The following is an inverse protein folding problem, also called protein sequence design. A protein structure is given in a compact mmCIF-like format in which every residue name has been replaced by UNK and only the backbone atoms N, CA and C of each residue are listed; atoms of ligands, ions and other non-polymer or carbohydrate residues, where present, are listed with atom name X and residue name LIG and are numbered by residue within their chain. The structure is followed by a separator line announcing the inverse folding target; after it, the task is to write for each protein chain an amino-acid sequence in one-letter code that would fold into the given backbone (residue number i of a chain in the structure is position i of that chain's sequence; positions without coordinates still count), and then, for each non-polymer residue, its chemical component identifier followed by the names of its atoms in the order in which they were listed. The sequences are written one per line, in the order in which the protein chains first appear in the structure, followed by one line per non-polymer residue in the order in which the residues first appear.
data_IF_869021824586
#
_entry.id   IF_869021824586
#
_cell.length_a   1.000
_cell.length_b   1.000
_cell.length_c   1.000
_cell.angle_alpha   90.00
_cell.angle_beta   90.00
_cell.angle_gamma   90.00
#
_symmetry.space_group_name_H-M   'P 1'
#
loop_
_entity.id
_entity.type
_entity.pdbx_description
1 polymer ?
#
# COMPACT_ATOMS: atom_id res chain seq x y z
N UNK A 1 13.67 4.69 -49.72
CA UNK A 1 12.59 3.46 -49.80
C UNK A 1 11.48 3.65 -48.77
N UNK A 2 10.37 4.54 -49.04
CA UNK A 2 9.39 5.01 -48.47
C UNK A 2 8.73 3.66 -48.13
N UNK A 3 8.70 2.72 -47.15
CA UNK A 3 7.58 1.39 -47.21
C UNK A 3 6.29 2.09 -46.57
N UNK A 4 5.41 2.19 -47.23
CA UNK A 4 3.82 3.13 -46.90
C UNK A 4 3.28 1.38 -46.48
N UNK A 5 3.30 1.80 -45.01
CA UNK A 5 2.46 0.72 -44.09
C UNK A 5 0.93 0.99 -43.87
N UNK A 6 -0.17 0.39 -44.96
CA UNK A 6 -1.43 0.76 -44.67
C UNK A 6 -1.94 -0.15 -43.45
N UNK A 7 -2.11 -0.45 -42.10
CA UNK A 7 -2.65 -0.59 -41.26
C UNK A 7 -4.30 -0.63 -41.03
N UNK A 8 -5.17 -1.88 -41.75
CA UNK A 8 -6.40 -1.87 -41.24
C UNK A 8 -7.17 -2.64 -40.01
N UNK A 9 -7.40 -1.94 -38.95
CA UNK A 9 -7.88 -1.76 -38.06
C UNK A 9 -9.08 -2.39 -38.70
N UNK A 10 -9.15 -3.69 -38.18
CA UNK A 10 -11.01 -4.78 -38.45
C UNK A 10 -11.02 -4.72 -36.56
N UNK A 11 -12.22 -3.94 -35.99
CA UNK A 11 -12.85 -4.23 -34.97
C UNK A 11 -13.68 -5.42 -34.77
N UNK A 12 -13.40 -6.46 -34.41
CA UNK A 12 -14.49 -7.45 -33.73
C UNK A 12 -15.35 -7.08 -32.50
N UNK A 13 -16.52 -6.95 -32.31
CA UNK A 13 -17.53 -6.64 -31.13
C UNK A 13 -18.04 -8.55 -31.45
N UNK A 14 -17.69 -9.07 -30.46
CA UNK A 14 -18.48 -10.33 -29.85
C UNK A 14 -19.60 -10.22 -29.14
N UNK A 15 -20.42 -9.92 -28.99
CA UNK A 15 -21.33 -10.21 -27.64
C UNK A 15 -21.75 -11.88 -27.35
N UNK A 16 -21.37 -11.85 -26.35
CA UNK A 16 -21.76 -13.22 -25.47
C UNK A 16 -23.21 -12.76 -24.87
N UNK A 17 -23.90 -13.92 -25.54
CA UNK A 17 -25.30 -14.01 -25.34
C UNK A 17 -25.20 -15.17 -24.11
N UNK A 18 -25.64 -14.50 -22.99
CA UNK A 18 -26.04 -15.35 -22.01
C UNK A 18 -27.17 -16.28 -21.87
N UNK A 19 -26.73 -17.60 -21.23
CA UNK A 19 -27.53 -18.80 -21.13
C UNK A 19 -27.90 -19.23 -19.49
N UNK A 20 -28.34 -18.89 -18.69
CA UNK A 20 -28.34 -19.14 -17.52
C UNK A 20 -28.83 -20.59 -17.23
N UNK A 21 -28.33 -21.11 -15.94
CA UNK A 21 -29.19 -22.10 -15.01
C UNK A 21 -28.75 -21.86 -13.78
N UNK A 22 -30.40 -21.60 -13.46
CA UNK A 22 -30.38 -21.32 -11.61
C UNK A 22 -29.90 -22.70 -11.26
N UNK A 23 -28.81 -22.31 -9.94
CA UNK A 23 -28.60 -23.06 -9.17
C UNK A 23 -29.06 -22.59 -7.72
N UNK A 24 -30.35 -22.71 -7.28
CA UNK A 24 -30.36 -22.64 -5.57
C UNK A 24 -29.76 -22.94 -5.16
N UNK A 25 -28.45 -22.73 -4.23
CA UNK A 25 -27.88 -23.22 -2.99
C UNK A 25 -27.86 -21.81 -2.09
N UNK A 26 -28.78 -22.10 -1.20
CA UNK A 26 -28.90 -20.76 -0.19
C UNK A 26 -26.96 -20.94 0.48
N UNK A 27 -26.42 -20.62 0.12
CA UNK A 27 -25.48 -20.01 1.26
C UNK A 27 -25.63 -18.64 1.94
N UNK A 28 -26.18 -19.01 2.83
CA UNK A 28 -25.72 -17.90 4.01
C UNK A 28 -24.35 -17.54 4.31
N UNK A 29 -24.15 -16.66 3.30
CA UNK A 29 -22.79 -15.79 3.93
C UNK A 29 -23.20 -14.31 4.67
N UNK A 30 -22.79 -14.94 5.76
CA UNK A 30 -22.80 -13.51 7.25
C UNK A 30 -21.86 -12.49 6.45
N UNK A 31 -22.58 -11.25 5.49
CA UNK A 31 -22.37 -10.11 5.57
C UNK A 31 -22.35 -9.74 6.87
N UNK A 32 -21.26 -9.60 7.73
CA UNK A 32 -20.83 -8.83 8.61
C UNK A 32 -19.90 -7.70 7.75
N UNK A 33 -20.74 -6.71 7.32
CA UNK A 33 -19.72 -5.59 6.78
C UNK A 33 -19.09 -5.14 7.81
N UNK A 34 -17.68 -5.62 7.25
CA UNK A 34 -16.04 -5.42 7.46
C UNK A 34 -16.17 -3.82 7.48
N UNK A 35 -15.66 -2.93 8.30
CA UNK A 35 -16.15 -1.67 8.13
C UNK A 35 -14.83 -0.89 7.78
N UNK A 36 -14.06 -1.97 7.47
CA UNK A 36 -12.55 -2.10 7.37
C UNK A 36 -12.43 -1.19 5.77
N UNK A 37 -12.42 0.17 5.63
CA UNK A 37 -11.70 1.18 4.29
C UNK A 37 -10.62 0.84 3.83
N UNK A 38 -10.31 0.09 2.95
CA UNK A 38 -9.31 -0.26 2.39
C UNK A 38 -9.00 1.28 0.95
N UNK A 39 -8.10 1.25 0.79
CA UNK A 39 -7.67 2.45 -0.28
C UNK A 39 -7.52 1.78 -1.51
N UNK A 40 -8.73 2.21 -2.79
CA UNK A 40 -9.20 2.01 -4.23
C UNK A 40 -8.24 2.31 -4.95
N UNK A 41 -6.62 2.91 -4.47
CA UNK A 41 -5.61 4.02 -5.39
C UNK A 41 -5.84 3.54 -6.87
N UNK A 42 -5.80 4.44 -7.29
CA UNK A 42 -5.56 3.77 -9.07
C UNK A 42 -4.72 5.32 -9.83
N UNK A 43 -3.61 4.74 -10.09
CA UNK A 43 -2.58 5.85 -10.73
C UNK A 43 -2.31 6.25 -12.52
N UNK A 44 -2.43 7.06 -12.84
CA UNK A 44 -2.22 6.85 -14.31
C UNK A 44 -1.31 7.76 -14.92
N UNK A 45 -0.34 8.14 -16.13
CA UNK A 45 0.68 8.91 -16.54
C UNK A 45 0.34 8.94 -18.14
N UNK A 46 0.07 10.04 -19.12
CA UNK A 46 0.30 10.65 -20.20
C UNK A 46 1.35 11.45 -20.09
N UNK A 47 1.99 11.26 -21.43
CA UNK A 47 3.12 12.66 -21.98
C UNK A 47 2.12 13.22 -22.96
N UNK A 48 1.79 14.38 -23.34
CA UNK A 48 1.40 15.06 -24.35
C UNK A 48 1.54 16.15 -24.53
N UNK A 49 2.07 17.00 -26.18
CA UNK A 49 3.06 18.30 -25.95
C UNK A 49 3.90 18.56 -25.05
N UNK A 50 4.69 17.21 -24.84
CA UNK A 50 6.12 17.82 -23.96
C UNK A 50 5.58 17.95 -22.47
N UNK A 51 4.33 17.43 -21.67
CA UNK A 51 3.55 17.47 -20.80
C UNK A 51 3.26 16.39 -19.95
N UNK A 52 3.79 15.99 -19.22
CA UNK A 52 3.15 14.60 -17.91
C UNK A 52 2.36 15.01 -17.46
N UNK A 53 1.25 14.08 -17.58
CA UNK A 53 0.24 14.79 -16.58
C UNK A 53 0.06 13.10 -16.23
N UNK A 54 0.01 13.51 -14.62
CA UNK A 54 -0.55 12.30 -13.86
C UNK A 54 -1.96 12.57 -13.12
N UNK A 55 -2.65 11.37 -13.13
CA UNK A 55 -4.37 11.29 -12.58
C UNK A 55 -4.22 10.07 -11.59
N UNK A 56 -3.98 10.85 -10.03
CA UNK A 56 -4.90 9.50 -8.94
C UNK A 56 -6.17 9.80 -8.34
N UNK A 57 -6.71 8.42 -8.25
CA UNK A 57 -8.06 8.29 -7.31
C UNK A 57 -8.39 7.34 -7.02
N UNK A 58 -8.68 7.53 -6.00
CA UNK A 58 -9.35 6.59 -4.57
C UNK A 58 -11.09 6.13 -5.21
N UNK A 59 -10.98 5.09 -5.74
CA UNK A 59 -12.31 4.22 -6.81
C UNK A 59 -12.66 5.21 -7.66
N UNK A 60 -13.77 6.00 -7.65
CA UNK A 60 -14.17 6.85 -8.71
C UNK A 60 -13.93 8.49 -7.86
N UNK A 61 -13.45 8.36 -6.71
CA UNK A 61 -13.33 10.05 -6.35
C UNK A 61 -11.73 10.55 -6.79
N UNK A 62 -11.27 11.61 -7.45
CA UNK A 62 -9.96 12.45 -7.34
C UNK A 62 -9.58 12.83 -6.23
N UNK A 63 -8.08 12.38 -6.10
CA UNK A 63 -7.19 11.86 -5.13
C UNK A 63 -6.79 13.36 -5.26
N UNK A 64 -7.33 15.23 -4.65
CA UNK A 64 -6.81 16.44 -3.83
C UNK A 64 -5.77 16.40 -3.21
N UNK A 65 -4.81 17.03 -3.76
CA UNK A 65 -3.81 17.64 -2.79
C UNK A 65 -2.96 16.77 -2.40
N UNK A 66 -2.86 15.71 -3.50
CA UNK A 66 -2.03 14.47 -3.20
C UNK A 66 -0.12 14.65 -3.62
N UNK A 67 0.40 14.16 -2.98
CA UNK A 67 2.42 14.66 -3.26
C UNK A 67 2.26 13.64 -4.00
N UNK A 68 3.15 13.97 -5.40
CA UNK A 68 3.16 13.46 -6.63
C UNK A 68 5.19 13.79 -6.50
N UNK A 69 5.72 12.91 -6.63
CA UNK A 69 6.84 12.15 -7.21
C UNK A 69 7.51 11.87 -8.66
N UNK A 70 7.36 13.22 -9.36
CA UNK A 70 8.01 12.64 -10.94
C UNK A 70 8.85 12.37 -11.18
N UNK A 71 10.20 11.52 -11.63
CA UNK A 71 11.62 11.23 -11.52
C UNK A 71 11.46 11.00 -13.07
N UNK A 72 12.74 11.56 -13.91
CA UNK A 72 13.61 11.12 -14.76
C UNK A 72 14.83 11.24 -14.54
N UNK A 73 15.51 12.02 -15.47
CA UNK A 73 16.89 12.67 -14.81
C UNK A 73 16.70 13.64 -13.76
N UNK A 74 15.90 14.45 -13.77
CA UNK A 74 15.74 15.40 -12.62
C UNK A 74 14.11 15.01 -12.14
N UNK A 75 14.20 15.04 -10.54
CA UNK A 75 13.07 14.81 -9.98
C UNK A 75 11.89 16.13 -9.74
N UNK A 76 11.21 15.99 -9.56
CA UNK A 76 10.11 17.38 -9.49
C UNK A 76 9.23 16.84 -8.77
N UNK A 77 8.63 17.42 -7.38
CA UNK A 77 7.57 17.27 -6.60
C UNK A 77 6.48 17.79 -6.73
N UNK A 78 5.05 17.98 -7.24
CA UNK A 78 4.06 18.24 -7.60
C UNK A 78 2.74 17.89 -6.23
N UNK A 79 1.49 18.63 -6.38
CA UNK A 79 0.45 18.02 -5.62
C UNK A 79 -0.63 18.21 -6.74
N UNK A 80 -1.43 17.05 -6.55
CA UNK A 80 -2.87 17.43 -7.07
C UNK A 80 -3.76 18.14 -7.06
N UNK A 81 -4.70 18.68 -8.45
CA UNK A 81 -5.58 19.69 -8.18
C UNK A 81 -6.84 19.05 -7.71
N UNK A 82 -8.08 19.88 -7.73
CA UNK A 82 -9.38 19.10 -7.49
C UNK A 82 -9.72 18.08 -7.95
N UNK A 83 -9.40 18.06 -9.22
CA UNK A 83 -9.87 16.91 -10.59
C UNK A 83 -8.91 15.70 -10.20
N UNK A 84 -7.58 15.41 -9.57
CA UNK A 84 -7.32 14.81 -9.00
C UNK A 84 -5.76 14.72 -10.04
N UNK A 85 -5.22 15.99 -10.58
CA UNK A 85 -4.35 15.98 -11.89
C UNK A 85 -2.76 16.11 -11.06
N UNK A 86 -2.10 16.21 -11.75
CA UNK A 86 -0.85 17.03 -10.99
C UNK A 86 -0.02 16.72 -12.87
N UNK A 87 0.41 18.15 -13.42
CA UNK A 87 1.03 18.25 -14.43
C UNK A 87 2.67 18.45 -14.28
N UNK A 88 3.57 18.39 -15.08
CA UNK A 88 4.72 18.03 -14.76
C UNK A 88 5.46 18.51 -16.53
N UNK A 89 6.10 19.59 -17.00
CA UNK A 89 7.14 20.01 -18.17
C UNK A 89 7.65 18.74 -18.39
N UNK A 90 7.90 18.29 -19.46
CA UNK A 90 9.04 17.09 -19.67
C UNK A 90 10.69 17.68 -19.38
N UNK A 91 10.77 19.03 -19.77
CA UNK A 91 11.96 19.75 -19.69
C UNK A 91 12.02 20.31 -18.39
N UNK A 92 11.81 20.14 -17.37
CA UNK A 92 11.98 19.78 -16.14
C UNK A 92 12.60 18.50 -15.49
N UNK A 93 12.58 17.40 -16.38
CA UNK A 93 12.61 15.99 -16.19
C UNK A 93 13.96 15.86 -16.62
N UNK A 94 14.46 16.21 -17.63
CA UNK A 94 15.86 16.52 -17.96
C UNK A 94 17.35 17.07 -17.86
N UNK A 95 18.14 16.84 -17.60
CA UNK A 95 19.64 17.75 -17.88
C UNK A 95 19.81 18.10 -19.44
N UNK A 96 20.10 19.59 -19.33
CA UNK A 96 20.36 20.26 -20.47
C UNK A 96 19.60 19.59 -22.03
N UNK A 97 18.18 19.40 -21.64
CA UNK A 97 17.81 19.23 -22.96
C UNK A 97 17.74 17.55 -23.82
N UNK A 98 18.29 17.17 -22.56
CA UNK A 98 18.71 15.21 -23.37
C UNK A 98 16.65 14.86 -23.27
N UNK A 99 16.97 13.57 -24.06
CA UNK A 99 16.05 12.98 -24.51
C UNK A 99 15.61 11.64 -22.82
N UNK A 100 14.88 12.56 -22.62
CA UNK A 100 14.00 11.17 -21.58
C UNK A 100 13.45 9.60 -22.01
N UNK A 101 14.56 8.98 -21.27
CA UNK A 101 13.75 7.74 -21.73
C UNK A 101 13.50 7.30 -20.91
N UNK A 102 13.17 6.90 -19.21
CA UNK A 102 12.62 6.31 -18.42
C UNK A 102 12.09 7.53 -17.79
N UNK A 103 10.99 7.05 -16.52
CA UNK A 103 9.72 7.95 -16.27
C UNK A 103 9.71 7.22 -14.74
N UNK A 104 9.94 7.68 -14.03
CA UNK A 104 8.89 7.09 -12.81
C UNK A 104 7.71 8.18 -12.46
N UNK A 105 6.92 7.68 -11.69
CA UNK A 105 5.80 8.12 -10.90
C UNK A 105 5.29 7.35 -9.34
N UNK A 106 5.61 8.53 -8.36
CA UNK A 106 5.50 8.17 -7.15
C UNK A 106 4.34 8.68 -6.53
N UNK A 107 3.50 8.24 -5.98
CA UNK A 107 2.75 8.63 -4.84
C UNK A 107 3.02 8.12 -3.36
N UNK A 108 2.99 8.56 -2.62
CA UNK A 108 2.78 8.60 -1.06
C UNK A 108 2.22 9.51 0.03
N UNK A 109 1.50 8.40 0.56
CA UNK A 109 0.53 8.87 1.41
C UNK A 109 0.50 8.03 2.90
N UNK A 110 -0.11 8.32 4.16
CA UNK A 110 0.09 7.78 5.24
C UNK A 110 -0.67 6.79 5.30
N UNK A 111 -1.52 5.98 4.58
CA UNK A 111 -2.66 4.78 4.71
C UNK A 111 -1.89 3.81 2.77
N UNK A 112 -1.78 4.91 2.07
CA UNK A 112 -1.14 3.78 0.60
C UNK A 112 0.43 4.64 -0.07
N UNK A 113 0.79 3.81 -0.49
CA UNK A 113 2.14 4.14 -1.25
C UNK A 113 1.51 3.67 -2.62
N UNK A 114 2.39 4.33 -4.15
CA UNK A 114 1.77 3.84 -5.17
C UNK A 114 3.25 4.33 -6.41
N UNK A 115 3.72 3.66 -7.04
CA UNK A 115 4.84 3.66 -8.32
C UNK A 115 4.51 3.23 -9.22
N UNK A 116 4.73 3.84 -10.49
CA UNK A 116 4.95 3.51 -11.75
C UNK A 116 5.87 4.12 -12.84
N UNK A 117 6.42 2.62 -12.93
CA UNK A 117 7.50 3.03 -14.11
C UNK A 117 7.33 2.45 -15.38
N UNK A 118 7.93 3.61 -16.64
CA UNK A 118 7.90 3.90 -18.14
C UNK A 118 8.75 3.85 -18.72
N UNK A 119 8.84 3.66 -19.90
CA UNK A 119 9.75 3.65 -21.03
C UNK A 119 9.20 4.95 -22.00
N UNK A 120 10.39 5.86 -22.16
CA UNK A 120 9.77 6.93 -23.06
C UNK A 120 9.92 6.52 -24.60
N UNK A 121 9.43 6.38 -25.89
CA UNK A 121 9.58 6.41 -26.74
C UNK A 121 8.73 7.04 -27.62
N UNK A 122 9.09 8.12 -28.40
CA UNK A 122 8.39 8.79 -29.48
C UNK A 122 7.14 9.74 -29.16
N UNK A 123 7.38 10.32 -27.25
CA UNK A 123 6.54 10.86 -26.72
C UNK A 123 5.51 10.16 -26.98
N UNK A 124 5.63 8.82 -26.22
CA UNK A 124 4.44 7.84 -25.78
C UNK A 124 5.39 7.26 -24.04
N UNK A 125 4.70 6.80 -23.71
CA UNK A 125 4.89 6.34 -22.55
C UNK A 125 4.22 4.85 -22.16
N UNK A 126 5.46 3.60 -22.09
CA UNK A 126 5.06 2.98 -22.27
C UNK A 126 4.85 2.20 -20.44
N UNK A 127 4.33 1.56 -19.96
CA UNK A 127 4.10 1.44 -18.91
C UNK A 127 5.32 -0.20 -18.59
N UNK A 128 5.76 0.03 -17.81
CA UNK A 128 6.72 -1.43 -17.20
C UNK A 128 6.25 -2.09 -16.51
N UNK A 129 5.66 -1.18 -14.83
CA UNK A 129 5.85 -1.72 -13.78
C UNK A 129 4.73 -0.96 -13.01
N UNK A 130 4.00 -1.46 -12.51
CA UNK A 130 2.84 -0.62 -11.21
C UNK A 130 2.89 -1.60 -9.98
N UNK A 131 3.15 -0.64 -8.97
CA UNK A 131 3.26 -1.19 -7.70
C UNK A 131 2.78 -0.26 -7.08
N UNK A 132 1.60 -1.20 -5.63
CA UNK A 132 1.01 -0.65 -4.56
C UNK A 132 0.88 -0.98 -3.68
N UNK A 133 1.08 -0.29 -2.23
CA UNK A 133 0.97 -0.82 -0.66
C UNK A 133 0.48 0.20 -0.14
N UNK A 134 -0.63 -1.19 0.67
CA UNK A 134 -1.65 -0.28 1.70
C UNK A 134 -1.25 -0.69 2.88
N UNK A 135 -1.24 0.42 3.99
CA UNK A 135 -1.08 0.37 5.71
C UNK A 135 -2.75 -0.25 5.88
N UNK A 136 -2.45 -1.43 6.31
CA UNK A 136 -4.19 -1.58 7.14
C UNK A 136 -4.01 -1.45 8.47
N UNK A 137 -4.30 -0.16 8.99
CA UNK A 137 -4.67 -0.36 10.66
C UNK A 137 -4.91 -1.65 11.58
N UNK A 138 -3.99 -2.68 11.97
CA UNK A 138 -4.97 -3.63 12.19
C UNK A 138 -5.60 -2.96 13.67
N UNK A 139 -7.26 -2.81 13.85
CA UNK A 139 -7.38 -2.70 14.86
C UNK A 139 -7.59 -3.87 15.75
N UNK A 140 -6.74 -4.02 16.70
CA UNK A 140 -6.86 -5.12 17.40
C UNK A 140 -8.40 -4.87 18.05
N UNK A 141 -8.60 -5.97 17.76
CA UNK A 141 -9.90 -6.59 18.62
C UNK A 141 -9.45 -7.38 19.78
N UNK A 142 -9.25 -5.88 20.85
CA UNK A 142 -8.79 -6.51 22.48
C UNK A 142 -10.37 -6.82 22.76
N UNK A 143 -10.87 -7.96 22.87
CA UNK A 143 -11.55 -8.59 23.78
C UNK A 143 -11.18 -9.09 24.94
N UNK A 144 -11.77 -7.49 25.50
CA UNK A 144 -11.84 -7.85 27.22
C UNK A 144 -12.68 -9.23 26.97
N UNK A 145 -12.49 -10.58 27.40
CA UNK A 145 -12.69 -11.25 28.02
C UNK A 145 -12.64 -10.87 29.72
N UNK A 146 -13.46 -10.08 30.27
CA UNK A 146 -13.80 -10.00 31.56
C UNK A 146 -15.26 -10.06 31.26
N UNK A 147 -15.33 -10.86 32.76
CA UNK A 147 -16.77 -11.48 32.93
C UNK A 147 -16.94 -13.43 32.77
N UNK A 148 -16.28 -14.03 33.62
CA UNK A 148 -17.06 -14.41 34.97
C UNK A 148 -16.35 -14.89 36.20
N UNK A 149 -15.67 -14.61 37.20
CA UNK A 149 -15.25 -15.87 38.26
C UNK A 149 -16.60 -15.80 39.23
N UNK A 150 -16.93 -17.30 38.51
CA UNK A 150 -17.59 -17.81 39.22
C UNK A 150 -17.37 -17.60 40.99
N UNK A 151 -18.15 -17.41 41.13
CA UNK A 151 -18.29 -17.29 42.96
C UNK A 151 -18.90 -18.99 43.39
N UNK A 152 -17.98 -20.24 44.13
CA UNK A 152 -18.64 -21.00 44.23
C UNK A 152 -17.80 -21.41 45.83
N UNK A 153 -18.31 -21.16 46.80
CA UNK A 153 -17.86 -21.19 48.32
C UNK A 153 -17.85 -22.29 49.35
N UNK A 154 -16.61 -22.26 49.90
CA UNK A 154 -16.43 -23.47 50.72
C UNK A 154 -17.07 -24.93 51.01
N UNK A 155 -16.23 -25.49 51.39
CA UNK A 155 -16.24 -26.31 52.48
C UNK A 155 -14.77 -27.52 52.96
N UNK A 156 -14.66 -26.50 54.09
CA UNK A 156 -13.42 -27.15 54.73
C UNK A 156 -13.37 -28.76 54.69
N UNK A 157 -11.88 -28.99 55.02
CA UNK A 157 -10.86 -29.03 56.52
C UNK A 157 -9.77 -30.05 56.37
N UNK A 158 -9.51 -28.99 57.25
CA UNK A 158 -8.26 -29.57 58.24
C UNK A 158 -7.52 -30.81 58.01
N UNK A 159 -5.97 -30.34 57.67
CA UNK A 159 -4.97 -30.32 59.27
C UNK A 159 -3.79 -31.10 58.24
N UNK A 160 -2.41 -31.46 58.16
CA UNK A 160 -1.59 -30.76 59.43
C UNK A 160 0.17 -30.54 59.12
N UNK A 161 0.35 -29.60 59.49
CA UNK A 161 1.93 -29.47 59.70
C UNK A 161 2.94 -30.17 59.18
N UNK A 162 4.38 -29.64 59.32
CA UNK A 162 5.65 -29.77 59.85
C UNK A 162 6.75 -29.31 58.74
N UNK A 163 6.83 -28.51 59.37
CA UNK A 163 8.37 -28.31 59.41
C UNK A 163 9.88 -28.61 58.03
N UNK A 164 10.50 -27.47 57.72
CA UNK A 164 11.88 -27.14 57.88
C UNK A 164 12.84 -26.56 57.19
N UNK A 165 13.50 -25.55 58.02
CA UNK A 165 14.84 -24.52 57.56
C UNK A 165 14.87 -23.58 56.31
N UNK A 166 15.40 -22.25 56.24
CA UNK A 166 16.05 -21.51 57.26
C UNK A 166 17.26 -21.86 55.64
N UNK A 167 17.43 -20.36 55.66
CA UNK A 167 17.58 -19.03 55.49
C UNK A 167 19.22 -19.12 55.12
N UNK A 168 19.69 -17.63 54.99
CA UNK A 168 20.44 -16.91 54.78
C UNK A 168 21.11 -16.24 53.15
N UNK A 169 21.57 -15.54 52.61
CA UNK A 169 21.98 -13.96 52.59
C UNK A 169 23.24 -14.03 51.99
N UNK A 170 23.21 -12.97 51.25
CA UNK A 170 24.31 -11.86 51.16
C UNK A 170 25.41 -12.35 50.04
N UNK A 171 25.78 -11.42 49.13
CA UNK A 171 26.01 -9.91 49.13
C UNK A 171 26.41 -9.98 47.44
N UNK A 172 26.58 -8.14 47.17
CA UNK A 172 27.39 -8.12 46.32
C UNK A 172 28.86 -8.30 46.27
N UNK A 173 29.52 -8.42 44.61
CA UNK A 173 30.74 -7.44 44.30
C UNK A 173 30.75 -7.22 42.93
N UNK A 174 30.94 -5.99 42.72
CA UNK A 174 31.09 -5.08 41.27
C UNK A 174 32.73 -5.34 41.33
N UNK A 175 33.39 -5.70 40.19
CA UNK A 175 34.79 -5.05 40.12
C UNK A 175 34.53 -5.04 38.18
N UNK A 176 35.42 -3.96 38.19
CA UNK A 176 35.89 -3.62 36.55
C UNK A 176 36.88 -4.28 36.42
N UNK A 177 37.32 -3.97 34.74
CA UNK A 177 38.67 -4.18 34.28
C UNK A 177 38.43 -3.75 32.84
N UNK A 178 38.39 -2.40 32.40
CA UNK A 178 39.43 -1.95 31.54
C UNK A 178 40.13 -2.85 30.91
N UNK A 179 40.03 -2.46 29.46
CA UNK A 179 40.95 -1.72 28.10
C UNK A 179 42.25 -2.79 27.31
N UNK A 180 42.53 -2.79 26.22
CA UNK A 180 43.51 -3.78 25.88
C UNK A 180 43.12 -3.47 23.96
N UNK A 181 43.37 -2.26 24.12
CA UNK A 181 43.91 -1.73 22.33
C UNK A 181 45.68 -2.15 22.45
N UNK A 182 45.87 -3.02 21.33
CA UNK A 182 47.28 -3.37 20.01
C UNK A 182 46.79 -3.77 19.07
#
# INVERSE_FOLDING_TARGET
MTASKILMAVLAVLLVAGSGIAVTGVAQTDTGTSTASVSDLDMDAALANQTVTVTATDGEDPVENATITVEGEEEVTVTTDADGTATVDRSALTEDNESLTELEVEYESDGAEGELEYTVEENSLTLLEEEYEYEVDEKEDKADDDESKDDEREADEEDDDDDGDDEERDEDDDDDETEGDD
#
